data_IF_099341056789
#
_entry.id   IF_099341056789
#
_cell.length_a   1.000
_cell.length_b   1.000
_cell.length_c   1.000
_cell.angle_alpha   90.00
_cell.angle_beta   90.00
_cell.angle_gamma   90.00
#
_symmetry.space_group_name_H-M   'P 1'
#
loop_
_entity.id
_entity.type
_entity.pdbx_description
1 polymer ?
#
# COMPACT_ATOMS: atom_id res chain seq x y z
N UNK A 1 -30.76 -14.09 5.03
CA UNK A 1 -29.62 -13.88 5.05
C UNK A 1 -29.26 -12.22 4.81
N UNK A 2 -29.84 -11.93 6.13
CA UNK A 2 -30.00 -10.32 6.36
C UNK A 2 -28.44 -9.85 6.64
N UNK A 3 -27.95 -8.75 5.40
CA UNK A 3 -27.71 -8.03 5.67
C UNK A 3 -27.44 -6.97 6.77
N UNK A 4 -26.97 -6.84 7.80
CA UNK A 4 -27.39 -5.52 8.54
C UNK A 4 -27.42 -4.01 8.03
N UNK A 5 -27.97 -3.35 8.52
CA UNK A 5 -28.14 -2.05 7.86
C UNK A 5 -26.81 -1.42 8.35
N UNK A 6 -26.23 -1.97 9.28
CA UNK A 6 -24.78 -1.55 9.39
C UNK A 6 -23.70 -1.80 8.46
N UNK A 7 -23.66 -2.84 7.91
CA UNK A 7 -22.88 -3.04 6.06
C UNK A 7 -23.29 -2.50 5.64
N UNK A 8 -24.59 -2.11 4.77
CA UNK A 8 -24.30 -0.64 4.17
C UNK A 8 -24.31 0.27 4.41
N UNK A 9 -24.26 1.04 5.56
CA UNK A 9 -23.60 2.70 6.20
C UNK A 9 -22.34 2.33 5.92
N UNK A 10 -21.72 1.45 5.80
CA UNK A 10 -20.16 1.24 5.92
C UNK A 10 -19.64 1.55 4.08
N UNK A 11 -19.95 1.04 3.27
CA UNK A 11 -19.85 1.11 2.42
C UNK A 11 -20.03 2.99 1.69
N UNK A 12 -21.46 3.55 1.53
CA UNK A 12 -21.37 4.46 1.75
C UNK A 12 -20.68 5.96 2.04
N UNK A 13 -20.09 5.76 3.23
CA UNK A 13 -18.90 6.78 4.80
C UNK A 13 -18.03 6.95 3.12
N UNK A 14 -17.48 6.42 2.68
CA UNK A 14 -16.08 6.13 2.31
C UNK A 14 -15.77 6.76 0.64
N UNK A 15 -15.94 7.93 0.32
CA UNK A 15 -15.61 8.55 -0.78
C UNK A 15 -14.18 8.05 -1.54
N UNK A 16 -13.64 7.83 -1.09
CA UNK A 16 -12.05 6.90 -1.34
C UNK A 16 -11.87 5.62 -1.17
N UNK A 17 -12.97 4.99 -0.43
CA UNK A 17 -12.82 3.42 -0.98
C UNK A 17 -13.16 2.95 -1.85
N UNK A 18 -13.63 3.01 -2.61
CA UNK A 18 -13.55 2.63 -4.64
C UNK A 18 -12.17 2.73 -4.91
N UNK A 19 -10.93 3.05 -4.99
CA UNK A 19 -9.87 3.69 -5.32
C UNK A 19 -8.89 2.28 -4.47
N UNK A 20 -9.15 2.05 -3.35
CA UNK A 20 -8.54 0.99 -2.79
C UNK A 20 -9.21 -0.49 -2.81
N UNK A 21 -10.64 -0.36 -3.32
CA UNK A 21 -10.85 -1.48 -3.09
C UNK A 21 -10.64 -2.22 -4.76
N UNK A 22 -10.47 -1.58 -6.05
CA UNK A 22 -10.26 -2.13 -7.08
C UNK A 22 -8.78 -2.83 -7.39
N UNK A 23 -7.66 -2.63 -6.31
CA UNK A 23 -6.48 -2.32 -6.69
C UNK A 23 -6.10 -4.46 -7.01
N UNK A 24 -7.00 -5.13 -6.69
CA UNK A 24 -6.47 -6.43 -6.31
C UNK A 24 -6.30 -6.74 -7.88
N UNK A 25 -7.43 -7.25 -9.07
CA UNK A 25 -6.67 -7.57 -10.35
C UNK A 25 -5.86 -7.30 -10.81
N UNK A 26 -5.31 -5.86 -11.04
CA UNK A 26 -4.27 -5.19 -11.58
C UNK A 26 -2.94 -6.03 -11.12
N UNK A 27 -2.76 -5.77 -9.48
CA UNK A 27 -1.74 -6.59 -8.92
C UNK A 27 -0.78 -7.57 -9.54
N UNK A 28 -1.43 -8.64 -10.06
CA UNK A 28 -1.00 -9.77 -10.40
C UNK A 28 -0.29 -9.52 -12.14
N UNK A 29 0.50 -9.34 -12.63
CA UNK A 29 0.99 -9.52 -14.29
C UNK A 29 1.66 -10.86 -14.71
N UNK A 30 1.00 -10.44 -15.82
CA UNK A 30 1.73 -11.70 -16.95
C UNK A 30 2.91 -10.96 -17.44
N UNK A 31 4.03 -11.59 -17.63
CA UNK A 31 5.37 -11.10 -18.70
C UNK A 31 6.06 -12.14 -19.39
N UNK A 32 6.80 -12.05 -20.49
CA UNK A 32 7.17 -13.04 -21.10
C UNK A 32 8.86 -13.77 -20.36
N UNK A 33 9.18 -14.65 -21.08
CA UNK A 33 10.19 -15.32 -20.24
C UNK A 33 11.73 -14.40 -20.45
N UNK A 34 11.47 -13.69 -21.51
CA UNK A 34 12.70 -13.02 -22.00
C UNK A 34 12.89 -12.11 -20.84
N UNK A 35 11.86 -11.60 -20.21
CA UNK A 35 11.59 -10.51 -19.18
C UNK A 35 11.77 -11.32 -17.73
N UNK A 36 10.94 -12.66 -17.69
CA UNK A 36 11.42 -12.99 -16.45
C UNK A 36 12.62 -13.67 -16.10
N UNK A 37 13.38 -14.06 -17.09
CA UNK A 37 14.84 -14.37 -16.98
C UNK A 37 15.94 -13.30 -16.19
N UNK A 38 15.14 -12.19 -16.67
CA UNK A 38 16.25 -10.72 -16.26
C UNK A 38 15.77 -10.22 -14.57
N UNK A 39 15.25 -11.39 -14.42
CA UNK A 39 14.58 -10.94 -12.75
C UNK A 39 15.58 -11.52 -11.90
N UNK A 40 16.07 -10.43 -10.74
CA UNK A 40 17.10 -11.15 -9.63
C UNK A 40 16.62 -12.49 -8.97
N UNK A 41 15.34 -11.87 -8.46
CA UNK A 41 14.48 -13.51 -8.14
C UNK A 41 13.99 -14.11 -8.94
N UNK A 42 13.85 -15.20 -9.25
CA UNK A 42 12.87 -15.98 -9.67
C UNK A 42 12.11 -16.25 -9.70
N UNK A 43 10.51 -16.44 -10.88
CA UNK A 43 9.24 -16.65 -10.63
C UNK A 43 9.16 -18.01 -11.04
N UNK A 44 7.68 -18.22 -10.98
CA UNK A 44 7.40 -19.68 -11.75
C UNK A 44 6.30 -19.09 -12.88
N UNK A 45 6.63 -20.11 -13.81
CA UNK A 45 5.45 -19.95 -15.35
C UNK A 45 4.36 -20.21 -14.87
N UNK A 46 3.22 -20.19 -15.50
CA UNK A 46 2.27 -19.68 -15.82
C UNK A 46 1.52 -21.18 -16.37
N UNK A 47 0.83 -22.04 -15.77
CA UNK A 47 0.42 -22.78 -16.23
C UNK A 47 -0.83 -22.85 -17.79
N UNK A 48 -0.83 -23.44 -18.28
CA UNK A 48 -1.31 -23.77 -19.77
C UNK A 48 -0.90 -22.44 -20.59
N UNK A 49 0.20 -21.81 -20.14
CA UNK A 49 0.37 -20.23 -20.85
C UNK A 49 1.95 -20.38 -21.32
N UNK A 50 2.77 -21.19 -22.45
CA UNK A 50 3.60 -21.43 -22.53
C UNK A 50 4.31 -19.81 -22.89
N UNK A 51 5.70 -20.20 -22.44
CA UNK A 51 6.63 -18.75 -22.26
C UNK A 51 5.79 -17.56 -21.59
N UNK A 52 5.02 -17.29 -20.78
CA UNK A 52 4.78 -16.71 -19.64
C UNK A 52 5.13 -17.12 -18.48
N UNK A 53 5.30 -16.00 -18.13
CA UNK A 53 5.44 -15.89 -16.07
C UNK A 53 4.69 -15.13 -15.19
N UNK A 54 4.15 -15.78 -14.09
CA UNK A 54 3.60 -14.68 -13.30
C UNK A 54 4.52 -13.61 -12.36
N UNK A 55 4.26 -12.10 -12.25
CA UNK A 55 4.66 -11.66 -11.05
C UNK A 55 3.23 -10.53 -10.35
N UNK A 56 3.98 -9.95 -9.42
CA UNK A 56 3.01 -8.85 -8.71
C UNK A 56 4.26 -8.24 -8.86
N UNK A 57 3.07 -6.06 -9.07
CA UNK A 57 3.64 -5.56 -8.73
C UNK A 57 3.84 -4.36 -7.33
N UNK A 58 4.43 -4.13 -6.95
CA UNK A 58 5.03 -4.24 -5.57
C UNK A 58 4.08 -2.49 -5.00
N UNK A 59 3.79 -1.68 -5.97
CA UNK A 59 2.90 -0.65 -5.68
C UNK A 59 1.41 -1.28 -5.27
N UNK A 60 1.00 -2.14 -6.19
CA UNK A 60 -0.45 -2.88 -5.91
C UNK A 60 -0.47 -3.81 -4.51
N UNK A 61 0.68 -3.98 -4.04
CA UNK A 61 0.77 -5.14 -3.04
C UNK A 61 1.15 -3.82 -2.00
N UNK A 62 1.54 -2.86 -1.99
CA UNK A 62 1.86 -1.95 -0.61
C UNK A 62 0.48 -1.09 -0.32
N UNK A 63 -0.53 -0.56 -1.63
CA UNK A 63 -1.55 -0.56 -1.86
C UNK A 63 -2.80 -1.61 -1.21
N UNK A 64 -3.11 -3.03 -1.64
CA UNK A 64 -3.53 -3.33 -0.83
C UNK A 64 -3.52 -3.68 1.08
N UNK A 65 -1.82 -3.35 1.19
CA UNK A 65 -1.41 -3.67 2.49
C UNK A 65 -2.26 -2.41 2.88
N UNK A 66 -2.47 -1.40 2.66
CA UNK A 66 -2.85 0.26 3.14
C UNK A 66 -4.47 -0.17 3.58
N UNK A 67 -4.96 -1.06 2.19
CA UNK A 67 -6.30 -1.33 2.56
C UNK A 67 -7.16 -2.28 3.44
N UNK A 68 -5.58 -3.08 3.80
CA UNK A 68 -6.44 -4.58 5.12
C UNK A 68 -5.99 -3.36 6.22
N UNK A 69 -5.02 -3.11 6.41
CA UNK A 69 -5.06 -2.05 7.78
C UNK A 69 -6.31 -1.17 7.85
N UNK A 70 -6.46 -0.35 6.57
CA UNK A 70 -7.82 0.17 6.51
C UNK A 70 -8.99 -0.45 7.45
N UNK A 71 -9.38 -1.68 6.30
CA UNK A 71 -10.47 -2.71 7.37
C UNK A 71 -10.31 -3.00 8.51
N UNK A 72 -8.82 -3.19 8.87
CA UNK A 72 -8.54 -3.56 9.72
C UNK A 72 -9.20 -2.49 11.22
N UNK A 73 -9.12 -1.04 10.86
CA UNK A 73 -8.92 -0.19 11.84
C UNK A 73 -10.62 0.31 11.96
N UNK A 74 -11.64 -0.10 10.54
CA UNK A 74 -13.14 0.66 11.21
C UNK A 74 -13.87 -1.06 11.71
N UNK A 75 -13.38 -2.25 11.45
CA UNK A 75 -13.43 -2.96 12.15
C UNK A 75 -13.85 -2.35 13.69
N UNK A 76 -13.01 -1.63 14.51
CA UNK A 76 -12.94 -1.11 15.60
C UNK A 76 -13.73 -0.05 15.94
N UNK A 77 -14.59 0.27 14.88
CA UNK A 77 -14.98 1.96 14.83
C UNK A 77 -15.66 2.32 16.31
N UNK A 78 -15.91 0.85 16.95
CA UNK A 78 -17.02 1.10 18.32
C UNK A 78 -15.82 1.21 19.48
N UNK A 79 -14.48 1.11 19.04
CA UNK A 79 -13.44 1.57 20.31
C UNK A 79 -13.86 2.95 20.22
N UNK A 80 -13.76 4.00 21.31
CA UNK A 80 -13.06 5.05 20.80
C UNK A 80 -11.81 5.21 22.12
N UNK A 81 -10.87 5.52 21.13
CA UNK A 81 -9.49 6.01 21.86
C UNK A 81 -10.26 7.19 22.56
N UNK A 82 -9.12 7.43 23.90
CA UNK A 82 -8.81 8.68 24.75
C UNK A 82 -7.92 9.69 23.94
N UNK A 83 -7.25 9.54 23.07
CA UNK A 83 -6.28 9.81 22.04
C UNK A 83 -6.90 10.54 20.28
N UNK A 84 -7.23 11.87 20.24
CA UNK A 84 -7.47 12.73 19.67
C UNK A 84 -6.70 11.93 18.31
N UNK A 85 -5.20 11.78 18.19
CA UNK A 85 -4.68 11.61 17.09
C UNK A 85 -4.81 9.75 16.81
N UNK A 86 -5.50 9.52 17.93
CA UNK A 86 -6.29 7.48 17.69
C UNK A 86 -7.62 8.15 16.71
N UNK A 87 -8.02 9.01 16.71
CA UNK A 87 -9.54 9.06 16.17
C UNK A 87 -9.77 8.49 14.71
N UNK A 88 -11.12 7.68 14.70
CA UNK A 88 -10.92 7.31 13.09
C UNK A 88 -10.90 8.53 12.31
N UNK A 89 -11.34 9.74 12.88
CA UNK A 89 -11.17 10.58 11.32
C UNK A 89 -9.42 11.12 10.69
N UNK A 90 -9.10 10.65 12.13
CA UNK A 90 -7.54 11.02 11.99
C UNK A 90 -6.41 10.00 10.92
N UNK A 91 -6.78 8.81 11.32
CA UNK A 91 -6.67 7.42 10.98
C UNK A 91 -7.32 7.14 9.52
N UNK A 92 -8.33 8.23 9.20
CA UNK A 92 -8.95 8.05 8.06
C UNK A 92 -8.10 9.20 7.05
N UNK A 93 -7.58 10.11 7.38
CA UNK A 93 -6.85 11.37 6.47
C UNK A 93 -4.92 10.59 6.44
N UNK A 94 -4.93 9.76 7.75
CA UNK A 94 -3.02 9.10 7.59
C UNK A 94 -2.90 8.33 6.52
N UNK A 95 -4.59 7.23 5.95
CA UNK A 95 -4.44 5.94 5.49
C UNK A 95 -4.70 6.72 3.97
N UNK A 96 -5.08 7.67 3.61
CA UNK A 96 -5.07 8.30 2.60
C UNK A 96 -3.71 9.04 1.78
N UNK A 97 -3.27 9.54 2.90
CA UNK A 97 -1.97 10.44 2.63
C UNK A 97 -0.98 9.43 2.37
N UNK A 98 -1.18 8.43 3.29
CA UNK A 98 0.16 6.75 2.50
C UNK A 98 -0.36 6.41 1.27
N UNK A 99 -1.91 6.11 0.99
CA UNK A 99 -2.68 5.85 -0.50
C UNK A 99 -1.70 6.77 -1.16
N UNK A 100 -1.92 8.05 -1.56
CA UNK A 100 -1.25 9.39 -2.49
C UNK A 100 -0.11 8.91 -2.62
N UNK A 101 0.61 9.33 -1.52
CA UNK A 101 2.34 8.80 -1.28
C UNK A 101 3.15 7.65 -2.37
N UNK A 102 2.27 6.43 -2.05
CA UNK A 102 2.72 5.21 -2.67
C UNK A 102 2.42 4.94 -4.17
N UNK A 103 0.91 6.08 -4.33
CA UNK A 103 0.67 5.93 -5.82
C UNK A 103 1.70 6.84 -6.74
N UNK A 104 2.35 8.02 -6.16
CA UNK A 104 2.60 9.19 -6.69
C UNK A 104 4.48 8.54 -6.56
N UNK A 105 5.08 7.59 -5.84
CA UNK A 105 6.25 6.94 -5.86
C UNK A 105 6.57 5.90 -6.99
N UNK A 106 5.36 5.50 -6.54
CA UNK A 106 4.66 3.87 -7.45
C UNK A 106 5.79 3.34 -7.43
N UNK A 107 6.27 1.99 -6.53
CA UNK A 107 7.20 0.85 -6.50
C UNK A 107 6.75 -0.35 -7.62
N UNK A 108 7.30 0.13 -8.44
CA UNK A 108 7.09 -0.91 -9.80
C UNK A 108 8.35 -2.27 -9.83
N UNK A 109 8.78 -2.67 -8.66
CA UNK A 109 9.77 -3.70 -8.27
C UNK A 109 8.49 -4.85 -8.80
N UNK A 110 8.99 -6.15 -9.56
CA UNK A 110 8.17 -7.40 -9.50
C UNK A 110 8.16 -7.92 -8.03
N UNK A 111 7.30 -8.62 -7.44
CA UNK A 111 7.05 -9.85 -6.65
C UNK A 111 7.24 -11.04 -7.22
N UNK A 112 8.20 -12.03 -7.29
CA UNK A 112 8.10 -12.99 -8.00
C UNK A 112 6.81 -13.90 -6.81
N UNK A 113 6.76 -15.12 -7.40
CA UNK A 113 6.05 -16.16 -7.08
C UNK A 113 6.95 -17.75 -7.63
N UNK A 114 6.60 -18.32 -5.98
CA UNK A 114 7.70 -19.62 -5.50
C UNK A 114 6.11 -20.67 -5.42
N UNK A 115 6.39 -22.02 -6.24
CA UNK A 115 5.96 -23.30 -5.52
C UNK A 115 5.93 -23.28 -3.89
N UNK A 116 5.01 -23.83 -3.36
CA UNK A 116 5.39 -24.10 -2.29
C UNK A 116 4.77 -25.40 -1.94
N UNK A 117 5.24 -26.68 -1.59
CA UNK A 117 4.94 -28.37 -1.90
C UNK A 117 4.17 -28.69 -1.06
N UNK A 118 4.31 -27.88 0.42
CA UNK A 118 3.26 -28.04 1.71
C UNK A 118 2.09 -28.03 1.11
N UNK A 119 2.10 -26.65 0.63
CA UNK A 119 0.39 -26.17 0.16
C UNK A 119 0.13 -26.55 -1.25
N UNK A 120 0.71 -26.82 -1.75
CA UNK A 120 0.33 -27.25 -3.33
C UNK A 120 0.05 -26.00 -4.00
N UNK A 121 0.17 -25.09 -3.44
CA UNK A 121 0.24 -23.67 -4.60
C UNK A 121 1.16 -22.99 -4.79
N UNK A 122 0.80 -21.57 -5.75
CA UNK A 122 2.14 -20.50 -5.84
C UNK A 122 1.85 -19.61 -4.90
N UNK A 123 2.38 -18.94 -4.18
CA UNK A 123 2.84 -18.09 -3.37
C UNK A 123 3.46 -16.26 -4.27
N UNK A 124 3.00 -15.35 -3.66
CA UNK A 124 3.27 -14.29 -3.77
C UNK A 124 4.58 -14.41 -2.81
N UNK A 125 6.02 -14.31 -2.89
CA UNK A 125 6.91 -13.86 -1.99
C UNK A 125 7.66 -12.24 -1.64
N UNK A 126 7.04 -11.24 -0.79
CA UNK A 126 7.07 -10.51 -0.32
C UNK A 126 7.96 -9.64 0.01
N UNK A 127 9.64 -10.60 0.75
CA UNK A 127 10.21 -10.30 0.86
C UNK A 127 11.12 -9.86 -0.29
N UNK A 128 11.56 -9.45 -1.24
CA UNK A 128 12.15 -8.20 -1.68
C UNK A 128 13.05 -7.47 -1.99
N UNK A 129 14.07 -7.23 -2.58
CA UNK A 129 15.12 -6.38 -2.69
C UNK A 129 14.52 -4.88 -3.14
N UNK A 130 14.22 -3.82 -3.11
CA UNK A 130 14.11 -2.52 -3.70
C UNK A 130 14.86 -1.86 -4.38
N UNK A 131 14.88 -1.16 -4.98
CA UNK A 131 16.15 -0.11 -5.40
C UNK A 131 15.55 1.58 -4.60
N UNK A 132 15.82 1.65 -3.35
CA UNK A 132 15.26 2.90 -2.87
C UNK A 132 16.40 4.37 -3.04
N UNK A 133 15.52 5.20 -2.46
CA UNK A 133 16.26 6.57 -2.02
C UNK A 133 17.19 6.22 -1.06
N UNK A 134 18.36 7.03 -1.09
CA UNK A 134 19.29 7.09 0.38
C UNK A 134 18.56 7.65 1.59
N UNK A 135 18.02 6.81 2.10
CA UNK A 135 17.10 7.29 3.60
C UNK A 135 17.82 8.19 4.48
N UNK A 136 19.10 7.62 4.53
CA UNK A 136 20.10 8.30 5.36
C UNK A 136 20.07 9.98 4.86
N UNK A 137 20.89 9.87 3.82
CA UNK A 137 20.67 11.43 3.40
C UNK A 137 19.29 12.49 3.40
N UNK A 138 18.45 11.55 3.71
CA UNK A 138 17.01 12.37 3.89
C UNK A 138 16.90 13.06 5.28
N UNK A 139 17.07 11.85 5.45
CA UNK A 139 16.97 11.78 7.73
C UNK A 139 17.97 12.70 7.94
N UNK A 140 19.23 13.01 7.69
CA UNK A 140 20.12 13.96 7.97
C UNK A 140 19.65 15.14 7.54
N UNK A 141 19.17 15.35 6.07
CA UNK A 141 18.74 16.40 5.64
C UNK A 141 17.62 17.39 6.78
N UNK A 142 16.70 16.17 6.98
CA UNK A 142 15.47 16.32 7.77
C UNK A 142 15.61 16.71 9.11
N UNK A 143 16.79 16.16 9.76
CA UNK A 143 17.23 16.82 10.93
C UNK A 143 18.11 17.98 10.68
N UNK A 144 18.67 18.44 9.98
CA UNK A 144 19.80 19.89 9.50
C UNK A 144 18.71 20.87 9.43
N UNK A 145 17.21 20.59 8.77
CA UNK A 145 16.05 21.39 8.15
C UNK A 145 15.17 21.50 9.17
N UNK A 146 15.25 20.71 10.62
CA UNK A 146 14.19 20.69 11.49
C UNK A 146 13.89 22.32 12.13
N UNK A 147 12.44 22.71 12.07
CA UNK A 147 11.67 23.98 12.55
C UNK A 147 11.79 23.77 14.02
N UNK A 148 12.16 24.31 14.87
CA UNK A 148 12.63 24.48 16.49
C UNK A 148 11.78 25.32 16.73
N UNK A 149 11.10 26.12 16.51
CA UNK A 149 10.11 27.29 17.08
C UNK A 149 9.15 27.08 15.66
N UNK A 150 8.10 26.73 15.69
CA UNK A 150 6.86 27.56 14.86
C UNK A 150 5.33 27.59 15.49
N UNK A 151 5.20 28.52 15.85
CA UNK A 151 4.16 28.79 16.19
C UNK A 151 2.86 28.89 15.70
N UNK A 152 2.35 27.57 15.30
CA UNK A 152 1.24 27.26 15.05
C UNK A 152 -0.08 28.69 14.99
N UNK A 153 0.18 29.10 15.69
CA UNK A 153 -1.18 30.37 15.57
C UNK A 153 -1.62 31.57 15.38
N UNK A 154 0.14 31.64 15.15
CA UNK A 154 0.15 33.07 14.26
C UNK A 154 0.35 33.10 12.72
N UNK A 155 -0.86 33.27 12.30
CA UNK A 155 -1.00 33.55 10.77
C UNK A 155 0.40 35.05 10.42
N UNK A 156 1.23 34.36 9.59
CA UNK A 156 2.06 35.60 8.36
C UNK A 156 1.77 36.04 7.49
N UNK A 157 1.70 36.87 6.63
CA UNK A 157 1.43 36.88 5.36
C UNK A 157 2.45 36.39 4.60
N UNK A 158 2.02 36.02 3.53
CA UNK A 158 3.07 35.78 2.23
C UNK A 158 3.47 36.66 1.50
N UNK A 159 4.67 37.79 1.69
CA UNK A 159 5.32 38.77 0.84
C UNK A 159 5.76 38.66 -0.84
N UNK A 160 6.13 36.37 -1.03
CA UNK A 160 7.00 36.61 -2.19
C UNK A 160 5.98 37.01 -3.18
#
# INVERSE_FOLDING_TARGET
MSYSQVDLVREERNIKAPLLQNVTPFGVSRIPRSSASQLLNKTVPIPNDEGYYVVSLNVFHQLHCVNMIRKRIWSTETYKPDDELMGIEHLEHCIDALRQSLMCSADVTPIPWKWWEEDHEAKAVAEIAHTCRNFEDIRVWAKENQVKDFDRTIYVEDSA
#
